data_IF_991042508259
#
_entry.id   IF_991042508259
#
_cell.length_a   1.000
_cell.length_b   1.000
_cell.length_c   1.000
_cell.angle_alpha   90.00
_cell.angle_beta   90.00
_cell.angle_gamma   90.00
#
_symmetry.space_group_name_H-M   'P 1'
#
loop_
_entity.id
_entity.type
_entity.pdbx_description
1 polymer ?
#
# COMPACT_ATOMS: atom_id res chain seq x y z
N UNK A 1 -0.16 -11.74 -2.18
CA UNK A 1 1.37 -11.46 -3.16
C UNK A 1 0.87 -11.30 -4.19
N UNK A 2 0.32 -11.81 -5.06
CA UNK A 2 -0.53 -11.63 -6.87
C UNK A 2 -1.37 -10.22 -6.68
N UNK A 3 -1.87 -9.63 -5.95
CA UNK A 3 -2.69 -8.68 -5.56
C UNK A 3 -1.54 -7.16 -5.84
N UNK A 4 -0.67 -7.33 -4.52
CA UNK A 4 0.29 -6.03 -4.88
C UNK A 4 1.52 -6.35 -6.08
N UNK A 5 2.08 -7.44 -6.80
CA UNK A 5 2.35 -7.97 -7.43
C UNK A 5 1.42 -7.11 -8.78
N UNK A 6 0.27 -7.21 -8.72
CA UNK A 6 -0.28 -6.84 -9.75
C UNK A 6 -0.29 -5.13 -9.63
N UNK A 7 -0.86 -4.50 -8.87
CA UNK A 7 -0.69 -2.79 -8.56
C UNK A 7 0.97 -2.56 -8.83
N UNK A 8 1.40 -3.51 -8.94
CA UNK A 8 2.81 -2.80 -8.79
C UNK A 8 3.14 -2.68 -10.29
N UNK A 9 2.93 -3.68 -11.16
CA UNK A 9 2.92 -3.75 -12.34
C UNK A 9 2.25 -2.58 -13.48
N UNK A 10 0.85 -2.41 -12.76
CA UNK A 10 -0.18 -1.27 -13.18
C UNK A 10 0.34 -0.18 -13.00
N UNK A 11 1.40 0.13 -11.93
CA UNK A 11 1.76 1.30 -11.82
C UNK A 11 2.62 1.97 -12.52
N UNK A 12 3.86 0.92 -12.79
CA UNK A 12 4.60 0.67 -13.35
C UNK A 12 4.06 1.11 -14.77
N UNK A 13 3.35 0.38 -15.52
CA UNK A 13 2.79 1.19 -16.68
C UNK A 13 2.04 2.61 -16.67
N UNK A 14 1.23 3.06 -15.55
CA UNK A 14 0.73 4.30 -15.13
C UNK A 14 1.61 5.27 -15.45
N UNK A 15 3.31 5.02 -14.81
CA UNK A 15 4.39 5.62 -14.67
C UNK A 15 4.09 6.99 -14.00
N UNK A 16 3.71 6.83 -12.71
CA UNK A 16 3.77 8.18 -11.91
C UNK A 16 4.68 9.35 -11.62
N UNK A 17 5.83 8.87 -12.58
CA UNK A 17 6.85 9.78 -11.93
C UNK A 17 8.49 9.64 -11.35
N UNK A 18 7.62 8.29 -9.50
CA UNK A 18 8.56 8.23 -8.98
C UNK A 18 8.90 6.73 -9.06
N UNK A 19 10.21 6.31 -8.80
CA UNK A 19 10.83 5.01 -8.35
C UNK A 19 9.17 4.33 -7.72
N UNK A 20 8.55 3.13 -7.93
CA UNK A 20 7.92 2.23 -7.90
C UNK A 20 8.32 1.08 -7.87
N UNK A 21 8.03 0.23 -6.28
CA UNK A 21 8.86 -1.21 -5.64
C UNK A 21 8.08 -1.91 -5.03
N UNK A 22 8.18 -3.13 -5.20
CA UNK A 22 7.40 -4.12 -4.94
C UNK A 22 7.93 -4.85 -3.22
N UNK A 23 7.34 -5.50 -2.57
CA UNK A 23 8.34 -6.68 -1.52
C UNK A 23 6.50 -7.26 -1.12
N UNK A 24 6.79 -8.56 -1.33
CA UNK A 24 5.88 -9.19 -1.05
C UNK A 24 7.20 -10.57 -0.69
N UNK A 25 6.00 -11.91 -0.01
CA UNK A 25 6.64 -12.95 0.60
C UNK A 25 7.03 -13.82 -0.46
N UNK A 26 6.78 -14.07 -2.09
CA UNK A 26 6.76 -14.60 -2.66
C UNK A 26 8.71 -14.65 -3.46
N UNK A 27 9.19 -13.27 -2.75
CA UNK A 27 10.49 -12.52 -3.41
C UNK A 27 11.58 -13.67 -2.24
N UNK A 28 12.80 -13.89 -3.36
CA UNK A 28 14.24 -14.44 -2.49
C UNK A 28 14.36 -13.54 -1.57
N UNK A 29 15.35 -13.62 -0.89
CA UNK A 29 15.42 -13.20 0.34
C UNK A 29 16.74 -12.00 0.07
N UNK A 30 17.56 -12.25 -0.69
CA UNK A 30 18.37 -11.67 -1.71
C UNK A 30 17.95 -10.33 -2.14
N UNK A 31 16.62 -10.56 -2.94
CA UNK A 31 16.31 -9.36 -4.14
C UNK A 31 15.60 -8.73 -3.27
N UNK A 32 14.75 -9.39 -1.77
CA UNK A 32 14.01 -8.30 -1.25
C UNK A 32 14.89 -7.54 -0.17
N UNK A 33 16.39 -7.55 0.40
CA UNK A 33 17.09 -6.91 0.86
C UNK A 33 17.30 -6.23 -0.24
N UNK A 34 17.64 -5.92 -1.34
CA UNK A 34 18.03 -4.71 -2.54
C UNK A 34 17.22 -3.77 -2.75
N UNK A 35 15.82 -4.73 -2.65
CA UNK A 35 14.52 -3.58 -2.72
C UNK A 35 14.59 -2.70 -1.51
N UNK A 36 14.94 -3.07 -0.45
CA UNK A 36 14.51 -2.54 1.15
C UNK A 36 15.46 -1.45 0.88
N UNK A 37 16.68 -1.41 0.43
CA UNK A 37 17.85 -0.55 0.61
C UNK A 37 17.45 0.05 -0.27
N UNK A 38 17.20 0.26 -1.55
CA UNK A 38 17.03 1.11 -2.72
C UNK A 38 15.67 2.14 -2.61
N UNK A 39 14.46 1.34 -1.56
CA UNK A 39 13.72 2.16 -1.27
C UNK A 39 14.39 2.97 0.18
N UNK A 40 14.72 2.57 0.67
CA UNK A 40 15.49 3.64 2.12
C UNK A 40 16.55 4.44 1.72
N UNK A 41 17.13 4.35 0.05
CA UNK A 41 18.05 5.49 0.09
C UNK A 41 17.45 6.42 -1.03
N UNK A 42 16.32 6.14 -1.15
CA UNK A 42 15.15 6.87 -2.39
C UNK A 42 14.90 8.15 -1.67
N UNK A 43 14.92 9.28 -1.93
CA UNK A 43 14.47 10.38 -1.80
C UNK A 43 12.71 10.43 -1.65
N UNK A 44 12.16 9.96 -3.08
CA UNK A 44 11.02 9.91 -3.35
C UNK A 44 10.60 8.29 -4.02
N UNK A 45 10.19 7.52 -3.19
CA UNK A 45 9.51 6.48 -3.77
C UNK A 45 8.19 5.75 -3.47
N UNK A 46 7.69 4.84 -4.43
CA UNK A 46 6.52 4.33 -3.84
C UNK A 46 6.64 2.86 -3.69
N UNK A 47 6.20 1.69 -2.93
CA UNK A 47 6.83 0.84 -2.44
C UNK A 47 5.41 -0.29 -1.81
N UNK A 48 4.72 -0.57 -2.94
CA UNK A 48 3.54 -2.04 -2.31
C UNK A 48 4.17 -3.40 -1.34
N UNK A 49 3.54 -3.49 -0.58
CA UNK A 49 3.49 -4.43 0.23
C UNK A 49 2.69 -5.15 0.62
N UNK A 50 2.75 -6.33 1.19
CA UNK A 50 2.42 -7.76 2.16
C UNK A 50 2.45 -7.42 3.61
N UNK A 51 1.71 -7.99 4.54
CA UNK A 51 2.26 -7.53 5.66
C UNK A 51 3.30 -9.14 6.12
N UNK A 52 3.37 -9.90 5.44
CA UNK A 52 4.23 -11.27 5.62
C UNK A 52 6.24 -9.96 4.72
N UNK A 53 5.74 -8.77 3.98
CA UNK A 53 7.10 -8.79 3.57
C UNK A 53 7.82 -7.86 5.00
N UNK A 54 6.93 -7.21 5.43
CA UNK A 54 7.32 -6.01 6.26
C UNK A 54 7.82 -6.41 8.16
N UNK A 55 7.50 -7.78 7.93
CA UNK A 55 7.71 -8.43 9.33
C UNK A 55 9.35 -8.22 9.26
N UNK A 56 10.15 -7.91 10.28
CA UNK A 56 11.71 -8.02 10.21
C UNK A 56 12.48 -7.05 9.20
N UNK A 57 11.41 -6.05 8.52
CA UNK A 57 12.33 -5.05 7.93
C UNK A 57 11.83 -3.74 8.63
N UNK A 58 13.10 -3.37 9.05
CA UNK A 58 13.09 -2.07 9.70
C UNK A 58 12.65 -0.42 8.75
N UNK A 59 11.91 -0.41 8.12
CA UNK A 59 11.93 1.02 7.04
C UNK A 59 11.67 2.04 7.47
N UNK A 60 12.71 2.99 7.79
CA UNK A 60 12.81 4.23 8.70
C UNK A 60 12.26 5.29 7.77
N UNK A 61 11.80 6.38 8.45
CA UNK A 61 11.93 7.37 7.30
C UNK A 61 10.38 7.20 6.65
N UNK A 62 9.81 6.62 6.38
CA UNK A 62 8.25 6.39 5.50
C UNK A 62 7.49 7.50 5.71
N UNK A 63 7.24 8.40 4.59
CA UNK A 63 6.28 9.62 4.97
C UNK A 63 4.80 9.31 5.19
N UNK A 64 4.62 8.50 4.39
CA UNK A 64 2.90 7.63 4.25
C UNK A 64 2.58 6.38 4.38
N UNK A 65 2.05 5.62 5.41
CA UNK A 65 1.17 4.52 5.00
C UNK A 65 0.21 4.42 4.44
N UNK A 66 -0.45 3.74 3.35
CA UNK A 66 -1.94 3.66 3.20
C UNK A 66 -1.98 1.94 2.94
N UNK A 67 -3.41 2.21 3.65
CA UNK A 67 -3.92 1.03 3.87
C UNK A 67 -5.10 0.60 2.70
N UNK A 68 -4.88 -0.11 1.92
CA UNK A 68 -6.74 0.44 1.01
C UNK A 68 -7.37 -1.16 0.68
N UNK A 69 -6.87 -2.20 1.96
CA UNK A 69 -7.66 -3.36 2.67
C UNK A 69 -7.72 -3.00 4.05
N UNK A 70 -8.87 -2.76 4.73
CA UNK A 70 -9.29 -3.04 5.58
C UNK A 70 -8.53 -4.32 6.29
N UNK A 71 -8.03 -3.91 7.46
CA UNK A 71 -7.05 -4.66 8.34
C UNK A 71 -7.96 -5.89 9.27
N UNK A 72 -7.30 -7.32 9.20
CA UNK A 72 -8.28 -8.24 10.33
C UNK A 72 -8.52 -7.84 11.48
N UNK A 73 -7.88 -6.47 12.17
CA UNK A 73 -7.82 -6.03 13.53
C UNK A 73 -7.01 -5.28 13.69
N UNK A 74 -6.89 -5.08 14.67
CA UNK A 74 -6.68 -3.56 15.23
C UNK A 74 -5.37 -3.87 15.53
N UNK A 75 -4.61 -4.54 15.48
CA UNK A 75 -3.46 -5.19 15.81
C UNK A 75 -2.43 -4.88 14.62
N UNK A 76 -2.91 -5.65 13.72
CA UNK A 76 -2.80 -5.85 12.32
C UNK A 76 -2.56 -3.98 11.84
N UNK A 77 -3.67 -3.30 12.12
CA UNK A 77 -3.46 -2.00 11.82
C UNK A 77 -2.50 -1.15 12.43
N UNK A 78 -1.86 -1.24 13.65
CA UNK A 78 -1.00 -0.80 14.18
C UNK A 78 0.40 -1.14 14.08
N UNK A 79 0.42 -2.15 13.44
CA UNK A 79 1.83 -2.64 13.46
C UNK A 79 2.01 -1.97 11.50
N UNK A 80 1.17 -2.18 10.67
CA UNK A 80 0.66 -1.55 9.65
C UNK A 80 1.63 -0.14 9.29
N UNK A 81 0.96 0.95 10.35
CA UNK A 81 0.83 2.47 10.40
C UNK A 81 1.59 2.47 11.30
N UNK A 82 2.68 1.52 12.25
CA UNK A 82 3.54 1.78 12.45
C UNK A 82 5.46 1.55 11.63
N UNK A 83 4.86 1.50 10.71
CA UNK A 83 6.13 1.47 9.34
C UNK A 83 6.09 3.23 9.36
N UNK A 84 5.51 4.38 9.49
CA UNK A 84 5.64 5.55 9.86
C UNK A 84 6.14 5.88 10.94
N UNK A 85 5.70 7.55 10.90
CA UNK A 85 6.43 8.16 12.48
C UNK A 85 7.09 7.19 13.52
N UNK A 86 8.32 6.96 13.18
CA UNK A 86 9.14 6.38 14.13
C UNK A 86 10.50 7.64 14.54
N UNK A 87 10.95 7.24 15.75
CA UNK A 87 11.90 8.54 16.34
C UNK A 87 10.97 9.74 16.24
N UNK A 88 11.83 10.78 16.13
CA UNK A 88 11.63 12.52 16.23
C UNK A 88 10.99 12.75 14.77
N UNK A 89 10.67 12.05 13.80
CA UNK A 89 10.25 11.85 12.72
C UNK A 89 8.71 11.87 12.46
N UNK A 90 7.65 12.83 12.13
CA UNK A 90 6.39 12.78 11.87
C UNK A 90 5.82 11.45 10.48
N UNK A 91 4.71 11.46 10.79
CA UNK A 91 4.43 9.84 10.14
C UNK A 91 2.88 10.37 9.55
N UNK A 92 2.20 9.96 8.43
CA UNK A 92 1.14 9.78 8.44
C UNK A 92 0.55 8.07 7.95
N UNK A 93 -0.89 7.94 8.20
CA UNK A 93 -1.57 7.22 7.91
C UNK A 93 -2.87 7.07 7.51
N UNK A 94 -3.44 6.42 6.60
CA UNK A 94 -4.29 6.21 5.80
C UNK A 94 -5.25 4.97 5.39
N UNK A 95 -6.30 4.79 5.83
CA UNK A 95 -7.20 3.49 5.51
C UNK A 95 -8.46 3.72 5.04
N UNK A 96 -8.27 3.26 4.13
CA UNK A 96 -9.75 3.29 2.89
C UNK A 96 -10.21 1.98 3.68
N UNK A 97 -11.28 2.41 3.67
CA UNK A 97 -12.56 1.28 4.29
C UNK A 97 -13.85 1.42 3.29
N UNK A 98 -14.34 0.33 2.74
CA UNK A 98 -15.65 -0.14 2.01
C UNK A 98 -16.51 0.79 2.89
N UNK A 99 -17.52 0.94 3.09
CA UNK A 99 -18.97 0.68 3.40
C UNK A 99 -19.60 -0.32 4.41
N UNK A 100 -19.27 -1.72 3.96
CA UNK A 100 -19.14 -2.67 4.77
C UNK A 100 -18.12 -3.06 5.95
N UNK A 101 -17.07 -2.06 5.57
CA UNK A 101 -15.94 -2.41 6.76
C UNK A 101 -15.96 -1.57 7.88
N UNK A 102 -16.66 -0.33 7.72
CA UNK A 102 -16.78 0.88 8.66
C UNK A 102 -16.77 0.74 10.55
N UNK A 103 -17.32 -0.85 10.61
CA UNK A 103 -17.63 -1.36 11.95
C UNK A 103 -15.94 -1.40 12.63
N UNK A 104 -14.48 -1.35 11.43
CA UNK A 104 -13.41 -1.46 11.86
C UNK A 104 -12.86 -0.03 12.81
N UNK A 105 -13.49 0.95 12.62
CA UNK A 105 -13.62 2.36 13.29
C UNK A 105 -13.95 2.59 14.52
N UNK A 106 -15.25 1.23 15.17
CA UNK A 106 -14.81 1.00 16.30
C UNK A 106 -14.39 0.63 16.83
N UNK A 107 -13.18 -0.74 15.78
CA UNK A 107 -12.39 -1.59 16.83
C UNK A 107 -11.77 -0.79 16.97
N UNK A 108 -11.24 0.14 16.08
CA UNK A 108 -9.77 0.97 16.28
C UNK A 108 -10.21 1.79 17.64
N UNK A 109 -11.00 2.23 17.80
CA UNK A 109 -11.41 3.33 19.01
C UNK A 109 -11.56 2.13 20.14
N UNK A 110 -11.90 1.54 20.36
CA UNK A 110 -12.07 0.27 21.74
C UNK A 110 -10.61 0.36 22.05
N UNK A 111 -9.54 0.22 21.30
CA UNK A 111 -8.31 0.19 21.16
C UNK A 111 -7.54 1.49 21.39
N UNK A 112 -8.38 2.48 21.23
CA UNK A 112 -7.55 3.97 21.80
C UNK A 112 -6.75 4.19 20.82
N UNK A 113 -7.19 4.18 19.33
CA UNK A 113 -6.14 4.54 18.13
C UNK A 113 -6.96 5.54 17.99
N UNK A 114 -6.86 6.76 17.79
CA UNK A 114 -7.31 8.15 16.96
C UNK A 114 -7.40 7.93 15.86
N UNK A 115 -8.54 7.69 15.48
CA UNK A 115 -8.94 7.52 14.02
C UNK A 115 -10.01 9.12 13.55
N UNK A 116 -9.68 9.89 12.39
CA UNK A 116 -10.77 11.12 11.88
C UNK A 116 -11.08 10.19 10.27
N UNK A 117 -12.58 10.22 10.34
CA UNK A 117 -13.13 9.99 9.20
C UNK A 117 -13.04 10.79 8.23
N UNK A 118 -12.65 10.71 7.34
CA UNK A 118 -12.89 11.96 6.18
C UNK A 118 -13.17 11.27 5.13
N UNK A 119 -14.93 11.86 4.68
CA UNK A 119 -14.98 11.47 3.51
C UNK A 119 -14.56 12.20 2.03
N UNK A 120 -14.74 11.35 1.19
CA UNK A 120 -13.38 11.90 -0.37
C UNK A 120 -14.33 12.51 -1.04
N UNK A 121 -13.16 13.65 -0.94
CA UNK A 121 -14.10 14.56 -2.28
C UNK A 121 -14.37 14.75 -3.41
N UNK A 122 -15.53 13.84 -3.73
CA UNK A 122 -15.88 13.90 -5.32
C UNK A 122 -15.67 14.95 -6.20
N UNK A 123 -15.31 16.25 -5.87
CA UNK A 123 -15.14 17.24 -6.96
C UNK A 123 -13.84 16.78 -7.41
N UNK A 124 -12.90 16.27 -6.86
CA UNK A 124 -11.27 16.24 -7.13
C UNK A 124 -10.74 15.10 -7.28
N UNK A 125 -11.91 14.33 -7.82
CA UNK A 125 -11.62 12.68 -8.25
C UNK A 125 -11.41 12.71 -9.25
N UNK A 126 -10.11 12.10 -9.70
CA UNK A 126 -9.53 11.82 -11.17
C UNK A 126 -9.80 10.15 -11.29
N UNK A 127 -10.68 9.94 -12.67
CA UNK A 127 -10.60 8.98 -12.99
C UNK A 127 -9.89 7.77 -13.85
N UNK A 128 -8.54 7.48 -13.26
CA UNK A 128 -7.85 6.16 -13.87
C UNK A 128 -8.12 5.01 -14.38
N UNK A 129 -9.68 4.47 -14.40
CA UNK A 129 -10.31 3.57 -14.83
C UNK A 129 -10.31 3.07 -16.53
N UNK A 130 -10.40 3.95 -17.21
CA UNK A 130 -10.23 4.01 -18.29
C UNK A 130 -8.93 3.69 -18.84
N UNK A 131 -7.96 4.39 -18.09
CA UNK A 131 -6.37 3.97 -18.90
C UNK A 131 -6.25 2.87 -18.40
N UNK A 132 -6.69 2.26 -17.38
CA UNK A 132 -6.20 1.09 -16.44
C UNK A 132 -7.06 -0.50 -17.44
N UNK A 133 -7.98 -0.01 -17.87
CA UNK A 133 -8.87 -1.10 -18.67
C UNK A 133 -8.35 -1.00 -19.97
N UNK A 134 -7.76 0.24 -20.71
CA UNK A 134 -7.04 0.23 -21.92
C UNK A 134 -5.91 -0.19 -22.03
N UNK A 135 -5.20 -0.86 -20.88
CA UNK A 135 -3.53 -0.85 -20.41
C UNK A 135 -4.16 -2.65 -20.02
N UNK A 136 -5.17 -2.96 -19.53
CA UNK A 136 -5.82 -4.40 -19.25
C UNK A 136 -6.22 -4.84 -21.19
N UNK A 137 -7.02 -4.27 -21.52
CA UNK A 137 -7.28 -4.75 -22.85
C UNK A 137 -6.11 -4.90 -24.11
N UNK A 138 -5.04 -4.15 -24.37
CA UNK A 138 -3.53 -4.04 -24.82
C UNK A 138 -2.68 -5.23 -24.30
N UNK A 139 -2.64 -5.39 -22.62
CA UNK A 139 -1.61 -6.53 -22.12
C UNK A 139 -2.33 -7.49 -21.59
N UNK A 140 -1.94 -8.95 -22.47
CA UNK A 140 -2.47 -10.10 -21.68
C UNK A 140 -2.10 -11.00 -20.37
N UNK A 141 -0.85 -10.88 -20.16
CA UNK A 141 -0.18 -10.83 -18.84
C UNK A 141 -0.59 -10.06 -17.60
N UNK A 142 -1.26 -8.59 -17.81
CA UNK A 142 -1.72 -7.91 -16.98
C UNK A 142 -3.32 -8.38 -16.61
N UNK A 143 -3.92 -8.84 -17.76
CA UNK A 143 -5.27 -9.15 -17.74
C UNK A 143 -5.56 -10.57 -16.94
N UNK A 144 -4.19 -11.58 -17.18
CA UNK A 144 -4.19 -12.69 -16.49
C UNK A 144 -3.92 -12.23 -15.62
N UNK A 145 -2.99 -11.29 -14.47
CA UNK A 145 -2.88 -11.35 -13.82
C UNK A 145 -4.06 -10.56 -12.62
N UNK A 146 -5.34 -10.03 -13.23
CA UNK A 146 -5.93 -9.87 -12.87
C UNK A 146 -7.07 -10.58 -12.74
N UNK A 147 -7.27 -11.75 -13.25
CA UNK A 147 -7.97 -12.26 -13.20
C UNK A 147 -7.78 -13.61 -11.86
N UNK A 148 -6.40 -13.56 -11.71
CA UNK A 148 -6.19 -14.26 -10.64
C UNK A 148 -5.80 -13.46 -9.08
N UNK A 149 -6.45 -12.81 -9.19
CA UNK A 149 -6.34 -11.64 -7.92
C UNK A 149 -7.54 -12.18 -7.32
#
# INVERSE_FOLDING_TARGET
CKEVSFFYKVFCKLRPGIPVMVLHGNMKQMKRMAVFLHFSQSPAALCFATDVAARGLDIVGVDWVVQFDCPDDAETYIHRVGRTARFESGGNGVLFLEPSEVAMVKVLHSKKVPVQVVEMNTNKEQTITPRIQSLLAQKKDLQEDAKKM
#
